data_IF_700337391341
#
_entry.id   IF_700337391341
#
_cell.length_a   1.000
_cell.length_b   1.000
_cell.length_c   1.000
_cell.angle_alpha   90.00
_cell.angle_beta   90.00
_cell.angle_gamma   90.00
#
_symmetry.space_group_name_H-M   'P 1'
#
loop_
_entity.id
_entity.type
_entity.pdbx_description
1 polymer ?
#
# COMPACT_ATOMS: atom_id res chain seq x y z
N UNK A 1 -23.21 -26.07 4.02
CA UNK A 1 -24.27 -25.53 4.45
C UNK A 1 -24.39 -23.70 4.54
N UNK A 2 -24.75 -23.19 4.22
CA UNK A 2 -24.66 -21.64 3.82
C UNK A 2 -24.95 -20.41 5.01
N UNK A 3 -24.20 -19.95 5.16
CA UNK A 3 -23.94 -18.41 6.43
C UNK A 3 -23.79 -17.25 5.48
N UNK A 4 -24.86 -17.27 4.01
CA UNK A 4 -25.17 -15.85 3.64
C UNK A 4 -26.00 -15.15 3.92
N UNK A 5 -25.54 -13.68 4.65
CA UNK A 5 -26.88 -12.78 5.13
C UNK A 5 -26.48 -11.48 5.84
N UNK A 6 -25.14 -11.61 6.60
CA UNK A 6 -24.99 -10.73 7.41
C UNK A 6 -23.72 -9.78 6.86
N UNK A 7 -24.41 -8.62 6.25
CA UNK A 7 -23.27 -7.41 6.07
C UNK A 7 -22.50 -6.69 6.87
N UNK A 8 -21.05 -6.93 6.33
CA UNK A 8 -19.92 -6.98 7.66
C UNK A 8 -20.17 -5.38 8.41
N UNK A 9 -20.19 -5.52 9.82
CA UNK A 9 -20.49 -3.94 10.68
C UNK A 9 -19.17 -3.01 9.79
N UNK A 10 -19.39 -1.66 10.17
CA UNK A 10 -18.81 -0.59 9.29
C UNK A 10 -17.18 -0.40 9.91
N UNK A 11 -17.36 -1.20 11.41
CA UNK A 11 -15.95 -1.67 11.67
C UNK A 11 -15.21 -2.69 11.47
N UNK A 12 -15.99 -3.37 10.67
CA UNK A 12 -15.00 -4.16 9.95
C UNK A 12 -14.56 -4.55 8.50
N UNK A 13 -15.64 -3.70 7.87
CA UNK A 13 -15.05 -3.05 6.80
C UNK A 13 -14.15 -1.67 6.63
N UNK A 14 -13.36 -1.42 7.61
CA UNK A 14 -12.69 0.02 7.59
C UNK A 14 -10.86 -1.22 7.98
N UNK A 15 -11.56 -2.03 8.54
CA UNK A 15 -9.75 -2.92 8.17
C UNK A 15 -9.03 -3.61 6.99
N UNK A 16 -10.74 -3.93 5.71
CA UNK A 16 -9.73 -3.91 4.32
C UNK A 16 -10.37 -2.99 3.87
N UNK A 17 -9.62 -1.95 3.48
CA UNK A 17 -9.78 -0.84 2.72
C UNK A 17 -10.16 -1.58 1.02
N UNK A 18 -11.17 -1.31 0.74
CA UNK A 18 -11.32 -1.76 -0.43
C UNK A 18 -10.82 -1.30 -1.86
N UNK A 19 -9.49 -1.33 -2.54
CA UNK A 19 -9.61 -0.28 -3.12
C UNK A 19 -10.45 -1.22 -4.63
N UNK A 20 -11.24 -0.32 -5.50
CA UNK A 20 -11.92 -0.15 -6.80
C UNK A 20 -10.70 -0.82 -7.54
N UNK A 21 -10.58 -1.55 -8.78
CA UNK A 21 -9.47 -1.76 -9.70
C UNK A 21 -10.88 -1.62 -11.04
N UNK A 22 -10.48 -0.54 -11.64
CA UNK A 22 -10.61 -0.39 -13.06
C UNK A 22 -9.82 -0.13 -14.32
N UNK A 23 -8.71 -1.01 -13.97
CA UNK A 23 -7.79 -0.78 -15.34
C UNK A 23 -8.32 -1.50 -16.51
N UNK A 24 -7.30 -0.90 -17.70
CA UNK A 24 -7.61 -1.71 -18.82
C UNK A 24 -7.50 -3.60 -18.77
N UNK A 25 -6.34 -4.00 -18.23
CA UNK A 25 -5.98 -5.03 -18.03
C UNK A 25 -6.15 -5.60 -16.80
N UNK A 26 -7.35 -5.74 -16.42
CA UNK A 26 -7.74 -5.84 -15.08
C UNK A 26 -7.40 -5.40 -13.77
N UNK A 27 -6.13 -5.92 -13.25
CA UNK A 27 -6.11 -5.32 -11.70
C UNK A 27 -4.63 -4.19 -12.47
N UNK A 28 -4.43 -4.48 -13.62
CA UNK A 28 -2.96 -3.81 -13.77
C UNK A 28 -2.82 -2.51 -15.58
N UNK A 29 -2.90 -1.14 -15.12
CA UNK A 29 -2.32 -0.21 -15.64
C UNK A 29 -1.44 -0.81 -17.01
N UNK A 30 -0.68 -1.55 -16.51
CA UNK A 30 0.96 -1.34 -17.74
C UNK A 30 1.26 -3.21 -17.43
N UNK A 31 1.28 -3.79 -18.78
CA UNK A 31 1.43 -4.80 -18.93
C UNK A 31 3.29 -5.15 -18.93
N UNK A 32 3.63 -4.28 -19.08
CA UNK A 32 5.36 -4.14 -19.01
C UNK A 32 5.76 -5.46 -20.52
N UNK A 33 6.60 -6.16 -20.16
CA UNK A 33 6.59 -7.12 -21.38
C UNK A 33 5.81 -8.41 -21.71
N UNK A 34 4.63 -8.54 -20.53
CA UNK A 34 3.61 -9.29 -21.19
C UNK A 34 2.43 -9.24 -21.89
N UNK A 35 2.09 -10.31 -22.65
CA UNK A 35 0.93 -10.28 -23.42
C UNK A 35 -0.15 -10.17 -22.94
N UNK A 36 -0.26 -9.96 -21.65
CA UNK A 36 -1.97 -9.97 -20.83
C UNK A 36 -1.70 -10.34 -19.45
N UNK A 37 -2.85 -9.47 -18.89
CA UNK A 37 -2.58 -9.13 -17.51
C UNK A 37 -2.86 -10.92 -16.79
N UNK A 38 -3.26 -11.78 -17.29
CA UNK A 38 -3.16 -13.12 -16.95
C UNK A 38 -1.77 -13.38 -16.91
N UNK A 39 -1.16 -13.79 -18.00
CA UNK A 39 0.57 -13.93 -18.54
C UNK A 39 1.21 -13.06 -17.46
N UNK A 40 1.13 -11.70 -16.81
CA UNK A 40 1.54 -10.84 -15.79
C UNK A 40 1.28 -11.67 -14.27
N UNK A 41 0.57 -11.33 -14.06
CA UNK A 41 -0.52 -12.52 -12.85
C UNK A 41 0.41 -13.91 -12.32
N UNK A 42 0.23 -14.57 -13.62
CA UNK A 42 0.90 -15.85 -13.08
C UNK A 42 2.60 -15.95 -13.02
N UNK A 43 3.58 -14.69 -13.87
CA UNK A 43 4.52 -14.68 -13.88
C UNK A 43 4.79 -14.34 -12.30
N UNK A 44 4.21 -13.30 -11.52
CA UNK A 44 4.18 -12.76 -10.34
C UNK A 44 3.79 -14.23 -9.33
N UNK A 45 2.82 -14.50 -9.44
CA UNK A 45 2.53 -15.78 -8.81
C UNK A 45 3.53 -17.04 -8.60
N UNK A 46 4.18 -17.26 -9.54
CA UNK A 46 5.48 -18.14 -9.92
C UNK A 46 6.58 -17.95 -9.46
N UNK A 47 6.91 -15.98 -9.47
CA UNK A 47 8.60 -15.36 -8.73
C UNK A 47 7.94 -14.78 -7.34
N UNK A 48 7.05 -14.56 -6.93
CA UNK A 48 6.88 -14.18 -5.15
C UNK A 48 7.19 -16.04 -4.84
N UNK A 49 7.41 -17.34 -5.48
CA UNK A 49 7.69 -18.81 -4.62
C UNK A 49 9.11 -18.66 -4.39
N UNK A 50 9.78 -17.45 -5.55
CA UNK A 50 11.68 -17.52 -5.17
C UNK A 50 11.68 -16.41 -4.56
N UNK A 51 11.27 -15.33 -4.61
CA UNK A 51 11.67 -14.06 -4.25
C UNK A 51 10.55 -13.50 -3.34
N UNK A 52 10.56 -13.42 -1.95
CA UNK A 52 10.04 -13.26 -1.00
C UNK A 52 10.90 -12.73 0.00
N UNK A 53 10.40 -11.73 1.60
CA UNK A 53 10.93 -11.98 2.42
C UNK A 53 12.43 -11.08 1.98
N UNK A 54 12.49 -9.64 0.85
CA UNK A 54 13.58 -8.95 0.79
C UNK A 54 13.72 -7.64 0.81
N UNK A 55 12.48 -7.29 0.90
CA UNK A 55 12.01 -5.36 1.03
C UNK A 55 12.24 -5.50 2.62
N UNK A 56 11.54 -6.22 3.50
CA UNK A 56 10.33 -5.82 4.69
C UNK A 56 12.04 -5.38 5.58
N UNK A 57 12.95 -7.18 5.71
CA UNK A 57 14.25 -7.17 6.22
C UNK A 57 15.11 -5.94 5.85
N UNK A 58 15.22 -5.53 4.89
CA UNK A 58 16.00 -4.50 4.23
C UNK A 58 16.02 -2.87 4.41
N UNK A 59 13.87 -3.02 4.51
CA UNK A 59 14.02 -1.83 5.42
C UNK A 59 13.60 -1.11 6.74
N UNK A 60 13.62 -2.79 7.70
CA UNK A 60 13.70 -2.41 9.09
C UNK A 60 15.40 -2.15 9.72
N UNK A 61 15.96 -2.72 8.34
CA UNK A 61 17.83 -2.48 8.80
C UNK A 61 17.86 -1.13 9.07
N UNK A 62 17.43 -0.53 7.78
CA UNK A 62 17.31 1.17 7.58
C UNK A 62 17.11 1.90 8.52
N UNK A 63 15.43 1.48 9.05
CA UNK A 63 14.65 2.30 10.14
C UNK A 63 15.55 2.23 11.27
N UNK A 64 16.13 1.21 11.61
CA UNK A 64 16.66 0.80 13.15
C UNK A 64 17.72 2.07 12.99
N UNK A 65 18.57 2.58 11.92
CA UNK A 65 19.33 3.22 11.90
C UNK A 65 18.64 4.79 12.09
N UNK A 66 17.75 5.02 11.56
CA UNK A 66 17.63 6.43 11.17
C UNK A 66 16.82 7.30 12.20
N UNK A 67 16.82 8.53 12.72
CA UNK A 67 17.12 8.74 14.08
C UNK A 67 15.40 9.86 13.68
N UNK A 68 15.52 10.29 12.40
CA UNK A 68 14.02 11.61 12.28
C UNK A 68 12.81 11.00 12.72
N UNK A 69 12.36 11.59 13.26
CA UNK A 69 10.94 11.69 14.66
C UNK A 69 10.11 11.15 13.43
N UNK A 70 9.44 9.96 13.27
CA UNK A 70 8.72 9.25 12.18
C UNK A 70 7.18 9.72 12.61
N UNK A 71 6.79 9.96 14.02
CA UNK A 71 5.44 10.31 14.28
C UNK A 71 5.33 12.07 13.63
N UNK A 72 6.61 12.97 13.89
CA UNK A 72 6.35 13.96 13.17
C UNK A 72 6.35 13.91 11.76
N UNK A 73 6.75 13.13 10.97
CA UNK A 73 6.61 13.03 9.75
C UNK A 73 5.73 12.45 9.33
N UNK A 74 4.72 11.31 10.01
CA UNK A 74 4.02 11.01 9.65
C UNK A 74 2.36 11.87 9.35
N UNK A 75 3.12 12.68 10.77
CA UNK A 75 1.05 13.90 10.80
C UNK A 75 1.65 14.82 9.21
N UNK A 76 3.09 14.58 8.81
CA UNK A 76 2.69 15.62 7.26
C UNK A 76 2.26 15.20 6.54
N UNK A 77 2.44 13.79 6.23
CA UNK A 77 1.28 13.13 5.12
C UNK A 77 -0.10 13.20 5.29
N UNK A 78 0.19 13.23 6.76
CA UNK A 78 -1.81 12.25 6.63
C UNK A 78 -2.40 14.12 6.96
N UNK A 79 -2.15 15.06 6.85
CA UNK A 79 -2.35 16.64 6.86
C UNK A 79 -3.51 16.25 5.87
N UNK A 80 -2.91 16.40 4.05
CA UNK A 80 -3.63 16.35 2.88
C UNK A 80 -4.67 14.73 2.99
N UNK A 81 -4.90 14.30 3.91
CA UNK A 81 -6.38 13.16 3.58
C UNK A 81 -7.28 13.87 5.12
N UNK A 82 -6.58 14.41 5.93
CA UNK A 82 -7.65 14.96 7.35
C UNK A 82 -8.55 16.07 6.81
N UNK A 83 -8.05 16.82 5.65
CA UNK A 83 -8.86 18.12 5.24
C UNK A 83 -10.03 17.46 4.72
N UNK A 84 -10.26 16.43 3.75
CA UNK A 84 -11.42 15.60 3.37
C UNK A 84 -12.06 14.50 4.39
N UNK A 85 -11.46 14.29 5.75
CA UNK A 85 -12.01 12.91 5.78
C UNK A 85 -13.22 13.55 7.36
N UNK A 86 -14.59 13.49 6.99
CA UNK A 86 -15.73 13.57 7.25
C UNK A 86 -16.27 12.77 8.53
N UNK A 87 -16.06 11.48 8.72
CA UNK A 87 -16.26 10.85 9.44
C UNK A 87 -15.18 9.71 10.14
N UNK A 88 -15.14 9.15 11.11
CA UNK A 88 -14.16 8.33 11.72
C UNK A 88 -13.73 6.77 10.83
N UNK A 89 -14.36 6.45 10.09
CA UNK A 89 -13.75 5.50 9.30
C UNK A 89 -13.06 6.45 8.17
N UNK A 90 -13.19 7.34 7.74
CA UNK A 90 -12.39 8.24 6.73
C UNK A 90 -10.87 8.15 7.18
N UNK A 91 -11.14 9.17 8.57
CA UNK A 91 -10.18 8.93 9.52
C UNK A 91 -9.05 8.13 9.93
N UNK A 92 -9.84 6.85 9.77
CA UNK A 92 -9.09 5.54 9.94
C UNK A 92 -8.54 5.49 8.81
N UNK A 93 -8.70 5.34 7.28
CA UNK A 93 -8.72 5.14 6.42
C UNK A 93 -7.39 6.10 5.64
N UNK A 94 -7.48 7.84 5.96
CA UNK A 94 -6.54 8.49 5.93
C UNK A 94 -5.23 8.03 6.22
N UNK A 95 -5.82 7.71 8.06
CA UNK A 95 -3.96 7.06 8.71
C UNK A 95 -3.51 5.77 7.68
N UNK A 96 -4.23 4.84 7.46
CA UNK A 96 -3.49 3.93 6.37
C UNK A 96 -3.12 4.13 5.00
N UNK A 97 -3.38 5.45 4.58
CA UNK A 97 -3.13 5.90 3.44
C UNK A 97 -1.52 6.50 3.89
N UNK A 98 -1.50 7.40 5.16
CA UNK A 98 -0.31 8.13 5.25
C UNK A 98 0.33 7.12 5.27
N UNK A 99 0.41 6.10 6.50
CA UNK A 99 1.42 5.42 6.62
C UNK A 99 2.21 4.14 5.43
N UNK A 100 1.00 4.25 4.79
CA UNK A 100 1.43 3.30 3.03
C UNK A 100 2.55 4.58 2.63
N UNK A 101 1.85 5.84 2.25
CA UNK A 101 2.64 6.55 1.33
C UNK A 101 4.09 6.82 2.25
N UNK A 102 4.26 7.29 3.55
CA UNK A 102 5.11 7.55 4.25
C UNK A 102 6.34 6.56 4.05
N UNK A 103 5.71 5.04 4.20
CA UNK A 103 6.66 4.01 4.24
C UNK A 103 6.75 3.90 2.94
N UNK A 104 6.24 4.26 1.96
CA UNK A 104 6.53 4.00 0.14
C UNK A 104 8.07 5.09 -0.21
N UNK A 105 7.44 6.25 0.52
CA UNK A 105 8.48 7.66 0.23
C UNK A 105 9.88 7.15 1.31
N UNK A 106 9.58 6.59 2.34
CA UNK A 106 11.29 6.04 2.95
C UNK A 106 12.15 5.17 2.01
N UNK A 107 11.20 3.86 1.50
CA UNK A 107 11.73 2.80 0.78
C UNK A 107 12.37 3.39 -0.30
N UNK A 108 11.82 4.29 -0.75
CA UNK A 108 12.74 5.15 -1.91
C UNK A 108 13.64 5.59 -1.66
N UNK A 109 13.92 6.38 -0.83
CA UNK A 109 15.35 7.48 -0.12
C UNK A 109 16.06 6.23 0.59
N UNK A 110 15.77 4.69 0.99
CA UNK A 110 16.69 3.65 1.34
C UNK A 110 17.11 3.25 0.40
N UNK A 111 16.64 3.51 -0.87
CA UNK A 111 17.01 2.74 -2.24
C UNK A 111 16.78 1.57 -2.51
N UNK A 112 15.70 0.81 -1.96
CA UNK A 112 15.55 -0.50 -1.63
C UNK A 112 14.15 -0.23 -2.55
N UNK A 113 13.53 0.75 -2.96
CA UNK A 113 12.15 0.68 -4.56
C UNK A 113 13.20 1.28 -5.67
N UNK A 114 12.91 0.97 -6.79
CA UNK A 114 13.58 1.32 -7.82
C UNK A 114 12.74 2.59 -8.39
N UNK A 115 11.85 2.87 -7.31
CA UNK A 115 10.67 4.06 -8.08
C UNK A 115 11.62 5.67 -7.68
N UNK A 116 11.02 6.65 -8.51
CA UNK A 116 11.20 8.00 -8.38
C UNK A 116 10.53 8.53 -7.10
N UNK A 117 10.88 9.70 -5.94
CA UNK A 117 9.76 10.07 -5.70
C UNK A 117 9.25 10.65 -6.01
N UNK A 118 7.82 10.13 -5.14
CA UNK A 118 6.30 11.01 -5.55
C UNK A 118 5.73 12.39 -4.80
N UNK A 119 6.41 12.00 -3.53
CA UNK A 119 5.83 12.93 -2.37
C UNK A 119 7.07 13.99 -2.51
N UNK A 120 6.55 15.17 -2.91
CA UNK A 120 7.54 16.49 -2.59
C UNK A 120 6.29 17.45 -2.40
#
# INVERSE_FOLDING_TARGET
>A
MNEIGKRPNAGQLVRLLSIPVTFEHGAFSNLHEFESGRALSDHLKSMRLKHYGHVGPAFIRKLMDDKRDFPILLNTYLQPFNSDAKNNLEKRASMVFAIIALAGEIAIEYGILPWEQTYV
#
